data_IF_535117791355
#
_entry.id   IF_535117791355
#
_cell.length_a   1.000
_cell.length_b   1.000
_cell.length_c   1.000
_cell.angle_alpha   90.00
_cell.angle_beta   90.00
_cell.angle_gamma   90.00
#
_symmetry.space_group_name_H-M   'P 1'
#
loop_
_entity.id
_entity.type
_entity.pdbx_description
1 polymer ?
#
# COMPACT_ATOMS: atom_id res chain seq x y z
N UNK A 1 10.75 -11.49 11.01
CA UNK A 1 10.62 -10.08 9.94
C UNK A 1 10.99 -10.55 8.58
N UNK A 2 10.22 -10.10 7.74
CA UNK A 2 11.02 -10.17 6.48
C UNK A 2 11.36 -9.21 5.52
N UNK A 3 11.79 -7.96 6.31
CA UNK A 3 12.74 -7.22 5.82
C UNK A 3 13.96 -7.02 7.37
N UNK A 4 15.09 -6.36 6.67
CA UNK A 4 16.41 -6.25 7.72
C UNK A 4 16.23 -4.82 8.25
N UNK A 5 16.64 -4.81 9.55
CA UNK A 5 16.81 -3.65 9.94
C UNK A 5 16.95 -1.96 9.38
N UNK A 6 17.78 -2.50 8.57
CA UNK A 6 18.39 -0.95 7.33
C UNK A 6 17.22 -0.63 7.03
N UNK A 7 16.18 -1.87 6.41
CA UNK A 7 15.72 -1.24 5.64
C UNK A 7 14.56 -0.62 6.15
N UNK A 8 13.68 -1.12 7.47
CA UNK A 8 12.95 -0.52 8.44
C UNK A 8 13.20 0.79 8.97
N UNK A 9 14.44 1.02 9.27
CA UNK A 9 15.19 2.69 9.36
C UNK A 9 14.59 3.47 8.40
N UNK A 10 13.94 3.14 7.13
CA UNK A 10 13.80 4.37 6.06
C UNK A 10 11.95 4.30 6.32
N UNK A 11 11.79 5.46 6.52
CA UNK A 11 10.22 5.96 6.75
C UNK A 11 9.83 6.74 5.56
N UNK A 12 8.48 6.61 4.91
CA UNK A 12 7.81 7.30 4.22
C UNK A 12 6.24 7.42 5.32
N UNK A 13 6.09 8.85 5.17
CA UNK A 13 4.80 9.60 5.18
C UNK A 13 4.87 8.76 6.99
N UNK A 14 6.11 8.94 8.07
CA UNK A 14 6.31 8.10 8.99
C UNK A 14 6.28 6.65 9.33
N UNK A 15 5.92 5.97 8.55
CA UNK A 15 5.78 4.43 7.88
C UNK A 15 6.94 3.81 7.39
N UNK A 16 7.49 2.72 8.10
CA UNK A 16 8.57 2.20 7.21
C UNK A 16 7.58 0.78 6.42
N UNK A 17 8.47 0.11 5.51
CA UNK A 17 8.04 -0.79 4.75
C UNK A 17 7.13 -2.02 5.21
N UNK A 18 7.24 -3.05 6.77
CA UNK A 18 6.45 -3.38 6.89
C UNK A 18 4.94 -2.65 7.67
N UNK A 19 5.07 -1.83 7.68
CA UNK A 19 3.78 -0.56 8.39
C UNK A 19 3.10 -0.49 6.87
N UNK A 20 4.02 0.05 5.89
CA UNK A 20 2.63 0.59 5.05
C UNK A 20 2.74 -0.92 4.19
N UNK A 21 3.15 -2.19 4.39
CA UNK A 21 2.27 -3.21 3.62
C UNK A 21 1.34 -3.89 4.98
N UNK A 22 0.96 -3.35 6.09
CA UNK A 22 0.05 -3.79 6.98
C UNK A 22 -1.16 -3.19 6.28
N UNK A 23 -1.08 -1.68 5.79
CA UNK A 23 -1.75 -0.71 5.53
C UNK A 23 -2.89 -1.52 4.53
N UNK A 24 -4.63 -1.47 4.33
CA UNK A 24 -5.48 -1.75 3.67
C UNK A 24 -5.41 -0.91 2.39
N UNK A 25 -5.35 -1.78 1.20
CA UNK A 25 -5.58 -0.81 -0.25
C UNK A 25 -6.46 0.85 0.04
N UNK A 26 -7.54 0.67 0.83
CA UNK A 26 -7.91 1.85 0.80
C UNK A 26 -7.44 2.83 1.78
N UNK A 27 -6.59 2.55 2.84
CA UNK A 27 -5.64 3.54 4.02
C UNK A 27 -5.03 3.94 2.78
N UNK A 28 -4.21 2.98 1.77
CA UNK A 28 -2.91 3.67 0.96
C UNK A 28 -3.41 4.11 -0.03
N UNK A 29 -4.54 3.92 -0.47
CA UNK A 29 -5.08 4.87 -1.22
C UNK A 29 -5.10 6.75 -0.75
N UNK A 30 -5.50 6.95 0.35
CA UNK A 30 -6.05 8.27 0.84
C UNK A 30 -4.56 8.63 1.30
N UNK A 31 -3.44 7.88 2.18
CA UNK A 31 -1.81 8.51 1.85
C UNK A 31 -1.20 8.59 1.11
N UNK A 32 -1.27 7.67 -0.50
CA UNK A 32 -0.50 8.16 -1.43
C UNK A 32 -0.84 9.34 -2.13
N UNK A 33 -2.30 9.61 -2.13
CA UNK A 33 -3.17 10.49 -2.67
C UNK A 33 -2.79 12.03 -2.49
N UNK A 34 -2.21 11.83 -1.10
CA UNK A 34 -1.92 13.32 -0.69
C UNK A 34 -0.17 13.99 -0.97
N UNK A 35 0.03 12.52 -1.67
CA UNK A 35 1.60 13.19 -2.66
C UNK A 35 1.43 12.67 -3.74
N UNK A 36 0.53 12.49 -4.67
CA UNK A 36 0.67 12.36 -5.98
C UNK A 36 0.65 13.24 -7.22
N UNK A 37 0.43 14.69 -6.29
CA UNK A 37 0.68 15.80 -7.72
C UNK A 37 2.06 16.10 -7.37
N UNK A 38 2.73 15.53 -6.25
CA UNK A 38 4.82 16.18 -5.77
C UNK A 38 5.49 14.96 -6.69
N UNK A 39 4.67 14.33 -6.09
CA UNK A 39 5.44 12.38 -6.54
C UNK A 39 4.78 11.61 -7.29
N UNK A 40 5.54 11.36 -9.02
CA UNK A 40 5.22 10.42 -9.84
C UNK A 40 5.16 8.88 -9.09
N UNK A 41 5.76 8.95 -8.50
CA UNK A 41 5.64 7.49 -7.94
C UNK A 41 4.38 7.36 -7.33
N UNK A 42 4.03 8.32 -6.38
CA UNK A 42 2.81 8.21 -5.66
C UNK A 42 1.78 8.05 -6.34
N UNK A 43 1.47 9.06 -7.37
CA UNK A 43 0.87 8.61 -8.45
C UNK A 43 0.47 7.97 -8.99
N UNK A 44 1.15 6.95 -9.63
CA UNK A 44 1.32 5.64 -10.09
C UNK A 44 1.10 4.49 -9.16
N UNK A 45 1.54 4.48 -7.89
CA UNK A 45 0.59 3.71 -7.02
C UNK A 45 -0.70 3.48 -6.68
N UNK A 46 -1.42 5.10 -6.63
CA UNK A 46 -2.99 5.17 -6.64
C UNK A 46 -3.42 4.72 -7.94
N UNK A 47 -2.68 5.06 -9.10
CA UNK A 47 -3.36 4.60 -10.56
C UNK A 47 -3.71 2.94 -10.68
N UNK A 48 -2.73 1.86 -9.85
CA UNK A 48 -2.74 0.29 -9.67
C UNK A 48 -3.86 0.28 -8.39
N UNK A 49 -3.93 1.03 -7.50
CA UNK A 49 -4.90 0.48 -6.38
C UNK A 49 -6.08 0.75 -6.19
N UNK A 50 -6.35 2.05 -6.92
CA UNK A 50 -7.21 2.37 -7.47
C UNK A 50 -8.93 1.64 -7.69
N UNK A 51 -8.37 0.72 -9.27
CA UNK A 51 -8.86 -0.62 -9.17
C UNK A 51 -9.29 -1.52 -8.28
N UNK A 52 -9.12 -1.80 -7.31
CA UNK A 52 -8.77 -2.70 -6.64
C UNK A 52 -10.27 -2.36 -5.26
N UNK A 53 -10.19 -1.14 -4.78
CA UNK A 53 -10.35 -0.30 -4.01
C UNK A 53 -12.31 -0.19 -5.12
N UNK A 54 -12.54 0.05 -5.91
CA UNK A 54 -13.78 0.34 -6.98
C UNK A 54 -14.35 -0.95 -7.55
N UNK A 55 -13.55 -1.97 -7.15
CA UNK A 55 -13.97 -3.43 -7.21
C UNK A 55 -14.25 -4.26 -6.15
N UNK A 56 -14.01 -3.14 -4.68
CA UNK A 56 -14.76 -3.84 -3.69
C UNK A 56 -13.30 -4.36 -2.17
N UNK A 57 -12.29 -4.38 -2.98
CA UNK A 57 -10.82 -5.07 -2.47
C UNK A 57 -10.12 -3.84 -1.79
N UNK A 58 -10.86 -2.98 -0.89
CA UNK A 58 -10.45 -1.89 -0.57
C UNK A 58 -9.95 -2.55 0.85
N UNK A 59 -10.45 -3.70 1.70
CA UNK A 59 -10.13 -3.97 2.17
C UNK A 59 -9.02 -5.07 2.70
N UNK A 60 -8.29 -5.25 1.58
CA UNK A 60 -6.98 -6.48 1.78
C UNK A 60 -6.20 -5.18 1.67
N UNK A 61 -4.98 -5.93 2.87
CA UNK A 61 -3.89 -5.46 3.03
C UNK A 61 -2.91 -5.63 1.84
N UNK A 62 -2.11 -4.40 1.65
CA UNK A 62 -0.84 -4.68 0.24
C UNK A 62 -0.35 -5.73 0.33
N UNK A 63 0.30 -6.18 1.80
CA UNK A 63 1.14 -7.09 2.00
C UNK A 63 0.35 -8.21 2.42
N UNK A 64 -0.62 -8.57 1.48
CA UNK A 64 -1.67 -9.93 2.02
C UNK A 64 -0.74 -11.10 0.85
N UNK A 65 -0.69 -12.54 1.32
CA UNK A 65 -0.29 -13.17 0.23
C UNK A 65 -1.70 -13.39 -0.83
N UNK A 66 -1.46 -13.97 -1.75
CA UNK A 66 -2.74 -14.08 -2.68
C UNK A 66 -3.34 -15.06 -2.26
N UNK A 67 -2.32 -16.28 -1.97
CA UNK A 67 -2.41 -17.68 -1.70
C UNK A 67 -3.73 -17.48 -0.54
N UNK A 68 -4.08 -16.39 0.04
CA UNK A 68 -5.17 -15.88 1.11
C UNK A 68 -6.35 -15.26 0.94
N UNK A 69 -6.64 -15.13 -0.71
CA UNK A 69 -7.74 -14.27 -1.46
C UNK A 69 -8.61 -15.52 -1.39
N UNK A 70 -10.06 -15.41 -1.22
CA UNK A 70 -10.60 -16.00 -1.97
C UNK A 70 -11.11 -15.97 -3.72
N UNK A 71 -11.18 -16.85 -3.86
CA UNK A 71 -11.10 -17.14 -6.09
C UNK A 71 -12.01 -16.30 -6.43
N UNK A 72 -12.67 -15.58 -5.96
CA UNK A 72 -13.38 -14.65 -6.61
C UNK A 72 -12.78 -13.14 -7.39
#
# INVERSE_FOLDING_TARGET
>A
RRFKEEILDVKFAGLDIAELLDLTVDDALELFRQHADEQTACRRIVQKLEPLSNTGLGYVKLGQSSSTLSGG
#
